data_IF_771687461584
#
_entry.id   IF_771687461584
#
_cell.length_a   1.000
_cell.length_b   1.000
_cell.length_c   1.000
_cell.angle_alpha   90.00
_cell.angle_beta   90.00
_cell.angle_gamma   90.00
#
_symmetry.space_group_name_H-M   'P 1'
#
loop_
_entity.id
_entity.type
_entity.pdbx_description
1 polymer ?
#
# COMPACT_ATOMS: atom_id res chain seq x y z
N UNK A 1 -27.32 -6.91 -4.06
CA UNK A 1 -25.95 -7.03 -3.15
C UNK A 1 -24.92 -6.39 -3.82
N UNK A 2 -24.47 -5.38 -3.77
CA UNK A 2 -23.29 -4.94 -3.67
C UNK A 2 -22.47 -5.35 -2.27
N UNK A 3 -20.98 -5.70 -3.25
CA UNK A 3 -19.88 -6.15 -2.21
C UNK A 3 -19.65 -5.34 -1.41
N UNK A 4 -19.65 -5.07 -0.27
CA UNK A 4 -19.19 -4.00 1.23
C UNK A 4 -17.77 -3.66 0.43
N UNK A 5 -17.60 -2.41 0.42
CA UNK A 5 -15.99 -1.96 0.28
C UNK A 5 -15.62 -2.10 1.05
N UNK A 6 -14.70 -3.34 1.38
CA UNK A 6 -13.93 -3.36 2.68
C UNK A 6 -12.76 -2.11 2.62
N UNK A 7 -13.58 -0.99 3.56
CA UNK A 7 -12.30 0.61 3.44
C UNK A 7 -11.31 -0.13 4.24
N UNK A 8 -10.01 -0.28 3.41
CA UNK A 8 -9.06 -0.26 4.38
C UNK A 8 -8.72 1.21 4.98
N UNK A 9 -8.66 1.13 6.75
CA UNK A 9 -8.50 1.93 7.16
C UNK A 9 -7.68 1.85 8.12
N UNK A 10 -6.66 2.86 8.16
CA UNK A 10 -5.89 2.30 9.58
C UNK A 10 -6.43 3.17 10.69
N UNK A 11 -6.24 2.11 11.63
CA UNK A 11 -6.87 2.66 13.20
C UNK A 11 -5.36 3.45 13.62
N UNK A 12 -4.31 3.19 13.50
CA UNK A 12 -3.02 4.17 14.00
C UNK A 12 -2.30 4.25 13.19
N UNK A 13 -1.46 5.76 13.55
CA UNK A 13 -0.48 6.49 12.94
C UNK A 13 0.13 5.81 11.97
N UNK A 14 0.64 6.25 10.99
CA UNK A 14 1.69 5.36 10.32
C UNK A 14 3.16 6.02 10.76
N UNK A 15 4.01 4.14 11.01
CA UNK A 15 5.32 4.63 11.49
C UNK A 15 6.41 5.40 10.16
N UNK A 16 7.04 5.90 10.72
CA UNK A 16 8.32 6.14 10.25
C UNK A 16 8.58 5.42 8.63
N UNK A 17 8.68 4.38 8.59
CA UNK A 17 9.01 3.89 7.29
C UNK A 17 7.72 3.97 6.26
N UNK A 18 6.43 3.51 7.09
CA UNK A 18 4.98 4.17 5.92
C UNK A 18 4.80 5.32 5.87
N UNK A 19 5.41 6.34 6.49
CA UNK A 19 5.46 8.04 6.28
C UNK A 19 6.20 8.24 5.19
N UNK A 20 7.23 7.92 4.84
CA UNK A 20 8.74 7.86 4.07
C UNK A 20 8.04 7.55 2.85
N UNK A 21 7.27 5.87 2.94
CA UNK A 21 7.07 5.39 1.27
C UNK A 21 5.84 6.11 1.02
N UNK A 22 4.96 6.54 1.49
CA UNK A 22 3.79 7.75 1.45
C UNK A 22 3.85 9.02 0.79
N UNK A 23 4.76 8.87 1.66
CA UNK A 23 5.61 10.32 1.25
C UNK A 23 5.86 10.55 -0.33
N UNK A 24 6.58 9.51 -0.77
CA UNK A 24 7.61 9.29 -1.57
C UNK A 24 6.20 8.89 -3.18
N UNK A 25 5.61 7.75 -2.73
CA UNK A 25 4.72 7.47 -3.74
C UNK A 25 3.53 8.82 -3.83
N UNK A 26 3.41 9.97 -2.71
CA UNK A 26 2.68 11.06 -3.45
C UNK A 26 3.72 11.98 -3.61
N UNK A 27 4.69 12.11 -3.88
CA UNK A 27 5.70 12.60 -4.46
C UNK A 27 5.38 12.43 -5.90
N UNK A 28 6.09 11.08 -5.90
CA UNK A 28 5.54 10.15 -7.31
C UNK A 28 4.14 10.86 -8.25
N UNK A 29 3.29 10.53 -7.83
CA UNK A 29 1.79 10.96 -8.10
C UNK A 29 1.86 12.47 -8.88
N UNK A 30 2.59 13.29 -7.48
CA UNK A 30 2.47 14.76 -7.66
C UNK A 30 3.09 15.50 -8.88
N UNK A 31 4.32 14.75 -9.09
CA UNK A 31 5.57 14.98 -10.57
C UNK A 31 4.68 14.59 -11.59
N UNK A 32 3.78 13.57 -11.33
CA UNK A 32 3.22 12.57 -12.89
C UNK A 32 2.02 14.13 -13.30
N UNK A 33 1.46 14.43 -12.20
CA UNK A 33 0.55 15.36 -12.71
C UNK A 33 0.74 16.93 -13.14
N UNK A 34 2.60 16.69 -12.95
CA UNK A 34 3.06 18.67 -13.28
C UNK A 34 3.77 18.16 -14.33
N UNK A 35 3.83 16.87 -15.03
CA UNK A 35 4.87 16.49 -15.85
C UNK A 35 5.99 16.50 -15.87
N UNK A 36 6.51 16.40 -14.57
CA UNK A 36 7.89 16.39 -14.18
C UNK A 36 8.73 14.87 -14.45
N UNK A 37 10.01 15.46 -14.60
CA UNK A 37 10.56 13.63 -14.42
C UNK A 37 10.75 13.20 -12.91
N UNK A 38 9.85 12.17 -13.21
CA UNK A 38 9.51 11.52 -11.17
C UNK A 38 10.50 10.64 -11.41
N UNK A 39 11.20 9.92 -11.88
CA UNK A 39 12.05 8.57 -11.67
C UNK A 39 13.57 9.77 -10.67
N UNK A 40 14.40 10.40 -11.20
CA UNK A 40 15.41 10.93 -10.70
C UNK A 40 14.68 11.68 -9.63
N UNK A 41 13.88 12.57 -9.46
CA UNK A 41 13.89 13.38 -8.52
C UNK A 41 12.98 12.44 -7.09
N UNK A 42 12.75 11.36 -7.28
CA UNK A 42 12.21 10.65 -6.08
C UNK A 42 13.09 9.85 -5.59
N UNK A 43 14.11 9.25 -6.83
CA UNK A 43 15.57 8.61 -6.00
C UNK A 43 15.89 9.15 -5.33
N UNK A 44 16.14 10.34 -5.98
CA UNK A 44 17.63 11.30 -5.23
C UNK A 44 16.65 11.71 -3.62
N UNK A 45 14.97 12.26 -3.85
CA UNK A 45 14.89 12.37 -2.24
C UNK A 45 14.88 11.40 -1.33
N UNK A 46 14.82 9.67 -1.97
CA UNK A 46 14.58 8.73 -0.94
C UNK A 46 16.25 8.52 -0.69
N UNK A 47 16.75 8.72 -1.33
CA UNK A 47 18.87 8.73 -1.40
C UNK A 47 18.87 9.56 -0.24
N UNK A 48 18.41 10.63 -0.45
CA UNK A 48 18.57 11.92 0.68
C UNK A 48 17.90 11.15 2.64
N UNK A 49 16.90 10.64 1.86
CA UNK A 49 16.41 10.24 3.59
C UNK A 49 16.85 8.31 4.09
N UNK A 50 17.18 7.72 3.08
CA UNK A 50 17.54 6.50 3.21
C UNK A 50 18.96 5.92 2.46
N UNK A 51 19.14 5.70 1.55
CA UNK A 51 20.05 5.11 0.60
C UNK A 51 19.84 4.93 -1.25
N UNK A 52 20.54 5.19 -1.50
CA UNK A 52 20.64 4.92 -2.99
C UNK A 52 20.23 3.94 -3.42
N UNK A 53 20.35 2.61 -3.27
CA UNK A 53 19.64 1.71 -3.00
C UNK A 53 18.35 1.45 -3.21
N UNK A 54 17.65 2.23 -1.92
CA UNK A 54 16.19 2.44 -1.38
C UNK A 54 15.33 3.31 -2.93
N UNK A 55 16.23 4.25 -3.22
CA UNK A 55 15.68 5.13 -3.69
C UNK A 55 15.24 4.74 -5.71
N UNK A 56 16.45 4.25 -6.38
CA UNK A 56 16.08 2.55 -7.16
C UNK A 56 15.15 1.87 -6.77
N UNK A 57 15.32 0.85 -5.83
CA UNK A 57 14.29 -0.21 -5.81
C UNK A 57 12.64 0.68 -5.68
N UNK A 58 12.47 1.95 -5.01
CA UNK A 58 11.05 2.39 -5.27
C UNK A 58 10.68 2.85 -6.71
N UNK A 59 11.31 3.62 -7.23
CA UNK A 59 11.44 3.68 -8.70
C UNK A 59 10.93 2.62 -9.26
N UNK A 60 12.20 1.74 -9.08
CA UNK A 60 11.56 0.08 -10.38
C UNK A 60 9.99 -0.21 -9.68
N UNK A 61 9.87 -0.68 -8.28
CA UNK A 61 8.75 -0.96 -7.55
C UNK A 61 7.56 -0.26 -8.37
N UNK A 62 7.60 1.06 -8.34
CA UNK A 62 6.49 2.18 -8.87
C UNK A 62 6.02 2.02 -10.26
N UNK A 63 7.06 1.93 -11.29
CA UNK A 63 7.42 1.72 -12.74
C UNK A 63 7.04 0.33 -12.89
N UNK A 64 6.98 -0.97 -12.02
CA UNK A 64 6.24 -2.23 -12.22
C UNK A 64 5.11 -2.12 -12.07
N UNK A 65 4.32 -1.23 -11.12
CA UNK A 65 3.17 -1.09 -10.38
C UNK A 65 2.50 -0.12 -11.20
N UNK A 66 2.64 0.77 -12.24
CA UNK A 66 2.41 1.55 -13.41
C UNK A 66 1.88 0.66 -14.18
N UNK A 67 3.29 -0.19 -14.90
CA UNK A 67 3.04 -0.74 -15.79
C UNK A 67 1.86 -2.39 -15.81
N UNK A 68 1.31 -1.95 -14.92
CA UNK A 68 0.64 -3.38 -14.02
C UNK A 68 -0.62 -2.61 -13.69
N UNK A 69 -0.76 -1.46 -13.92
CA UNK A 69 -2.45 -1.32 -13.39
C UNK A 69 -3.38 -1.36 -14.33
N UNK A 70 -4.63 -1.72 -13.77
CA UNK A 70 -5.92 -1.90 -14.12
C UNK A 70 -6.47 -0.97 -14.54
N UNK A 71 -6.19 0.07 -13.52
CA UNK A 71 -6.95 1.48 -13.61
C UNK A 71 -6.13 2.55 -12.92
N UNK A 72 -6.22 3.83 -13.09
CA UNK A 72 -5.54 4.71 -12.46
C UNK A 72 -5.51 4.92 -10.98
N UNK A 73 -3.83 5.11 -9.99
CA UNK A 73 -4.00 4.91 -8.79
C UNK A 73 -4.46 6.15 -8.32
N UNK A 74 -5.44 5.57 -7.46
CA UNK A 74 -6.15 6.58 -6.28
C UNK A 74 -5.01 7.02 -5.35
N UNK A 75 -4.73 8.21 -4.76
CA UNK A 75 -3.95 8.79 -4.50
C UNK A 75 -4.56 10.11 -3.52
N UNK A 76 -4.63 10.53 -2.08
CA UNK A 76 -5.57 11.08 -1.31
C UNK A 76 -4.76 12.47 -1.77
N UNK A 77 -5.27 13.43 -2.17
CA UNK A 77 -5.00 15.13 -2.39
C UNK A 77 -3.94 15.41 -1.18
N UNK A 78 -2.79 15.74 -1.00
CA UNK A 78 -1.67 16.57 0.60
C UNK A 78 -2.91 17.36 1.30
N UNK A 79 -3.10 17.95 0.86
CA UNK A 79 -4.31 18.98 1.41
C UNK A 79 -5.30 18.04 2.60
N UNK A 80 -5.70 17.00 2.15
CA UNK A 80 -6.71 16.04 3.15
C UNK A 80 -5.82 15.14 3.75
N UNK A 81 -6.05 15.18 5.08
CA UNK A 81 -5.52 14.59 6.07
C UNK A 81 -5.64 12.88 6.11
N UNK A 82 -6.25 12.23 5.14
CA UNK A 82 -6.40 10.81 4.73
C UNK A 82 -5.07 10.24 4.31
N UNK A 83 -5.38 8.98 4.05
CA UNK A 83 -4.60 7.70 3.42
C UNK A 83 -6.01 6.75 2.40
N UNK A 84 -5.44 7.49 1.29
CA UNK A 84 -6.38 6.38 0.12
C UNK A 84 -5.91 5.09 0.14
N UNK A 85 -7.21 4.17 0.13
CA UNK A 85 -7.25 2.38 0.17
C UNK A 85 -6.18 1.89 -1.32
N UNK A 86 -5.89 2.47 -1.96
CA UNK A 86 -4.46 2.08 -2.80
C UNK A 86 -3.26 2.69 -2.20
N UNK A 87 -3.10 3.66 -1.48
CA UNK A 87 -1.88 3.75 -0.81
C UNK A 87 -1.43 2.93 0.12
N UNK A 88 -2.77 2.47 1.30
CA UNK A 88 -2.81 1.45 1.97
C UNK A 88 -2.75 -0.11 1.26
N UNK A 89 -2.92 -0.33 0.44
CA UNK A 89 -2.99 -1.55 -0.50
C UNK A 89 -0.96 -1.58 -0.77
N UNK A 90 -0.48 -0.58 -1.20
CA UNK A 90 0.63 -0.63 -2.21
C UNK A 90 1.87 -0.62 -0.89
N UNK A 91 1.40 -0.02 0.71
CA UNK A 91 2.14 -0.01 1.55
C UNK A 91 2.26 -1.20 2.36
N UNK A 92 1.13 -1.74 2.65
CA UNK A 92 0.19 -2.98 3.20
C UNK A 92 1.41 -4.21 2.26
N UNK A 93 1.19 -4.48 1.58
CA UNK A 93 1.71 -5.29 0.38
C UNK A 93 3.45 -5.14 0.31
N UNK A 94 3.76 -4.08 0.35
CA UNK A 94 5.28 -4.16 0.40
C UNK A 94 5.87 -4.95 1.35
N UNK A 95 5.26 -4.51 2.77
CA UNK A 95 5.86 -4.50 4.02
C UNK A 95 5.54 -6.05 4.21
N UNK A 96 4.23 -7.06 3.28
CA UNK A 96 3.82 -8.43 3.39
C UNK A 96 4.87 -9.17 2.85
N UNK A 97 5.82 -8.35 1.80
CA UNK A 97 6.20 -8.81 0.26
C UNK A 97 7.13 -10.06 1.20
N UNK A 98 7.98 -9.88 2.24
CA UNK A 98 9.16 -11.13 2.78
C UNK A 98 8.77 -12.10 3.25
N UNK A 99 7.13 -11.93 4.33
CA UNK A 99 7.05 -12.82 5.22
C UNK A 99 5.41 -13.67 4.70
N UNK A 100 4.36 -12.84 4.20
CA UNK A 100 3.30 -13.71 3.46
C UNK A 100 3.20 -13.20 2.15
N UNK A 101 3.92 -13.18 0.66
CA UNK A 101 4.09 -12.80 -0.15
C UNK A 101 2.43 -13.06 -0.75
N UNK A 102 1.85 -14.25 -0.37
CA UNK A 102 0.63 -14.74 -1.30
C UNK A 102 -0.18 -13.42 -0.69
N UNK A 103 -0.61 -13.24 0.57
CA UNK A 103 -1.66 -12.34 1.48
C UNK A 103 -1.23 -10.86 0.81
N UNK A 104 0.10 -10.28 0.37
CA UNK A 104 0.49 -8.94 -0.27
C UNK A 104 -0.16 -9.14 -1.70
N UNK A 105 0.19 -10.10 -2.21
CA UNK A 105 -0.34 -9.77 -3.80
C UNK A 105 -2.13 -10.52 -3.47
N UNK A 106 -2.43 -10.57 -2.86
CA UNK A 106 -4.16 -10.62 -3.13
C UNK A 106 -4.60 -9.17 -2.60
N UNK A 107 -4.04 -7.83 -1.68
CA UNK A 107 -4.22 -6.82 -1.55
C UNK A 107 -3.89 -6.01 -3.42
N UNK A 108 -3.35 -6.53 -3.62
CA UNK A 108 -3.01 -5.70 -5.04
C UNK A 108 -4.12 -6.34 -6.33
N UNK A 109 -4.25 -7.72 -6.28
CA UNK A 109 -4.88 -8.52 -6.51
C UNK A 109 -6.24 -7.26 -7.87
N UNK A 110 -7.47 -6.47 -6.74
CA UNK A 110 -7.65 -5.52 -7.77
C UNK A 110 -7.11 -4.44 -8.54
N UNK A 111 -5.84 -3.82 -7.51
CA UNK A 111 -4.86 -2.94 -8.90
C UNK A 111 -4.43 -3.61 -9.50
N UNK A 112 -3.83 -4.42 -9.74
CA UNK A 112 -3.15 -4.38 -10.50
C UNK A 112 -3.20 -5.92 -11.94
N UNK A 113 -3.09 -6.08 -12.73
CA UNK A 113 -3.01 -6.98 -14.16
C UNK A 113 -2.10 -8.40 -13.56
N UNK A 114 -0.98 -8.17 -13.46
CA UNK A 114 0.30 -9.13 -12.60
C UNK A 114 0.73 -8.46 -11.55
N UNK A 115 0.46 -9.40 -10.46
CA UNK A 115 1.25 -8.61 -9.12
C UNK A 115 2.64 -9.36 -8.90
N UNK A 116 2.99 -10.14 -9.95
CA UNK A 116 4.15 -10.96 -9.80
C UNK A 116 5.37 -10.02 -9.47
N UNK A 117 5.72 -9.24 -10.65
CA UNK A 117 7.18 -8.23 -10.84
C UNK A 117 7.02 -7.60 -9.44
N UNK A 118 5.80 -6.51 -9.36
CA UNK A 118 5.67 -5.82 -8.05
C UNK A 118 6.09 -6.09 -6.84
N UNK A 119 5.34 -7.48 -6.29
CA UNK A 119 5.61 -8.40 -5.31
C UNK A 119 7.04 -8.54 -5.29
N UNK A 120 7.86 -9.24 -6.11
CA UNK A 120 9.15 -9.06 -6.01
C UNK A 120 10.03 -8.08 -5.32
N UNK A 121 9.85 -7.07 -6.44
CA UNK A 121 10.25 -5.24 -6.28
C UNK A 121 9.93 -4.93 -4.78
N UNK A 122 8.92 -5.40 -4.57
CA UNK A 122 8.26 -4.89 -2.75
C UNK A 122 9.17 -5.58 -1.55
N UNK A 123 9.31 -7.06 -2.31
CA UNK A 123 10.58 -7.78 -1.19
C UNK A 123 11.61 -7.22 -1.14
N UNK A 124 11.96 -6.74 -2.24
CA UNK A 124 13.49 -6.15 -1.94
C UNK A 124 13.81 -4.85 -1.74
N UNK A 125 12.65 -4.08 -2.04
CA UNK A 125 12.37 -2.41 -1.44
C UNK A 125 12.38 -2.92 0.01
N UNK A 126 11.16 -3.25 0.97
CA UNK A 126 11.67 -3.53 2.25
C UNK A 126 12.79 -4.40 3.05
N UNK A 127 13.32 -4.87 2.36
CA UNK A 127 14.52 -5.55 2.43
C UNK A 127 15.51 -4.15 2.84
N UNK A 128 15.47 -3.77 1.99
CA UNK A 128 16.70 -2.53 2.06
C UNK A 128 16.04 -1.14 3.28
N UNK A 129 14.75 -1.08 2.80
CA UNK A 129 14.42 0.09 3.93
C UNK A 129 14.49 -0.45 5.41
N UNK A 130 14.29 -1.86 5.78
CA UNK A 130 14.59 -2.14 7.48
C UNK A 130 16.25 -2.28 7.34
N UNK A 131 16.80 -2.60 6.35
CA UNK A 131 18.41 -1.81 6.11
C UNK A 131 18.75 -0.79 6.67
N UNK A 132 17.88 0.50 5.88
CA UNK A 132 18.36 1.63 6.25
C UNK A 132 17.67 2.34 7.52
N UNK A 133 17.04 1.26 8.30
CA UNK A 133 16.12 1.98 9.61
C UNK A 133 15.16 2.12 9.50
N UNK A 134 14.30 2.16 8.24
CA UNK A 134 12.57 2.72 7.81
C UNK A 134 12.13 1.41 7.64
N UNK A 135 11.88 0.12 9.20
CA UNK A 135 11.00 -1.24 9.07
C UNK A 135 9.71 -0.60 8.33
N UNK A 136 9.15 -1.45 7.44
CA UNK A 136 7.59 -1.58 7.24
C UNK A 136 6.98 -2.72 8.06
N UNK A 137 6.29 -1.89 8.80
CA UNK A 137 5.65 -3.32 10.03
C UNK A 137 4.17 -4.01 9.36
N UNK A 138 4.42 -5.51 9.27
CA UNK A 138 3.36 -6.32 8.74
C UNK A 138 2.12 -5.78 9.88
N UNK A 139 1.31 -5.24 9.25
CA UNK A 139 -0.04 -5.25 9.81
C UNK A 139 -0.92 -5.70 8.59
N UNK A 140 -1.59 -6.93 8.91
CA UNK A 140 -2.67 -7.72 8.67
C UNK A 140 -3.40 -7.10 9.64
N UNK A 141 -4.36 -6.53 8.68
CA UNK A 141 -5.90 -5.95 9.72
C UNK A 141 -6.40 -7.87 9.81
N UNK A 142 -6.60 -8.30 10.59
CA UNK A 142 -7.82 -9.27 10.75
C UNK A 142 -9.22 -9.17 9.92
N UNK A 143 -9.40 -9.81 8.94
CA UNK A 143 -10.79 -9.67 8.19
C UNK A 143 -12.05 -8.91 9.60
N UNK A 144 -12.97 -7.75 9.31
CA UNK A 144 -13.70 -7.88 10.38
C UNK A 144 -14.97 -8.82 10.12
N UNK A 145 -14.73 -9.82 10.65
CA UNK A 145 -15.35 -10.70 10.51
C UNK A 145 -16.45 -10.88 11.85
N UNK A 146 -17.50 -10.43 11.41
CA UNK A 146 -18.66 -10.71 12.45
C UNK A 146 -18.28 -10.45 13.99
N UNK A 147 -18.35 -9.13 14.38
CA UNK A 147 -19.12 -9.04 16.05
C UNK A 147 -19.72 -10.54 16.72
N UNK A 148 -19.50 -10.78 17.83
CA UNK A 148 -20.06 -11.46 18.56
C UNK A 148 -21.09 -10.52 19.13
N UNK A 149 -22.48 -10.77 18.29
CA UNK A 149 -24.01 -10.24 18.74
C UNK A 149 -24.64 -9.54 17.65
N UNK A 150 -25.02 -10.61 16.56
CA UNK A 150 -26.51 -10.09 15.86
C UNK A 150 -27.33 -11.72 16.71
N UNK A 151 -28.27 -11.16 17.77
CA UNK A 151 -28.87 -12.15 18.39
C UNK A 151 -29.64 -13.47 16.83
N UNK A 152 -30.06 -14.23 17.05
CA UNK A 152 -30.91 -15.18 15.94
C UNK A 152 -32.16 -14.31 16.11
N UNK A 153 -32.76 -14.18 14.71
CA UNK A 153 -33.82 -13.76 14.34
C UNK A 153 -34.78 -14.86 15.32
N UNK A 154 -35.72 -14.67 16.46
CA UNK A 154 -36.55 -15.33 16.91
C UNK A 154 -38.13 -15.15 15.98
N UNK A 155 -37.96 -16.28 15.47
CA UNK A 155 -39.10 -16.64 14.73
C UNK A 155 -40.17 -16.39 15.56
N UNK A 156 -40.96 -15.49 16.05
CA UNK A 156 -41.97 -15.55 16.62
C UNK A 156 -43.16 -16.60 16.37
N UNK A 157 -43.26 -17.83 17.31
CA UNK A 157 -44.64 -18.68 17.13
C UNK A 157 -45.82 -18.02 17.64
N UNK A 158 -46.30 -17.63 17.04
CA UNK A 158 -47.95 -17.63 17.29
C UNK A 158 -48.54 -18.78 17.74
N UNK A 159 -49.00 -18.75 19.20
CA UNK A 159 -50.25 -19.32 19.38
C UNK A 159 -51.26 -18.68 18.89
#
# INVERSE_FOLDING_TARGET
MTPDSTTFRWTADPTVGERLLLGAMRQWAALKAAGEPRPRLVAQALAFRASHRSGGLFVAWMQSVEASLRRPIQVERPTCGGVSTDEQRLMASCGLAGTATAAGAALLEPLLIDSRPTMALARALNAALRVDGYPLPVRLREPQGAGPDEPAPRWATVH
#
